data_IF_424733869421
#
_entry.id   IF_424733869421
#
_cell.length_a   1.000
_cell.length_b   1.000
_cell.length_c   1.000
_cell.angle_alpha   90.00
_cell.angle_beta   90.00
_cell.angle_gamma   90.00
#
_symmetry.space_group_name_H-M   'P 1'
#
loop_
_entity.id
_entity.type
_entity.pdbx_description
1 polymer ?
#
# COMPACT_ATOMS: atom_id res chain seq x y z
N UNK A 1 16.96 -4.53 21.79
CA UNK A 1 16.45 -3.38 20.73
C UNK A 1 15.13 -2.98 21.32
N UNK A 2 14.42 -1.97 21.28
CA UNK A 2 13.20 -1.44 21.40
C UNK A 2 12.47 -1.74 19.99
N UNK A 3 11.49 -2.43 19.84
CA UNK A 3 11.02 -2.24 18.31
C UNK A 3 10.55 -1.40 18.39
N UNK A 4 10.91 -0.71 16.89
CA UNK A 4 9.74 0.78 16.26
C UNK A 4 8.29 0.93 16.77
N UNK A 5 7.53 2.08 16.88
CA UNK A 5 6.55 1.61 16.82
C UNK A 5 5.55 0.67 15.83
N UNK A 6 4.39 0.05 16.44
CA UNK A 6 3.84 -1.19 15.88
C UNK A 6 2.98 -0.25 14.19
N UNK A 7 3.29 -0.90 13.24
CA UNK A 7 2.46 -0.29 12.08
C UNK A 7 0.83 -0.94 12.01
N UNK A 8 0.10 0.24 11.25
CA UNK A 8 -1.32 -0.07 11.87
C UNK A 8 -1.72 -0.44 10.10
N UNK A 9 -2.71 -0.80 9.94
CA UNK A 9 -2.84 -1.39 8.43
C UNK A 9 -3.76 0.50 8.01
N UNK A 10 -3.60 0.21 6.44
CA UNK A 10 -3.37 1.53 6.07
C UNK A 10 -5.21 2.11 5.95
N UNK A 11 -6.15 0.83 5.47
CA UNK A 11 -7.42 0.77 5.67
C UNK A 11 -7.80 -0.54 6.37
N UNK A 12 -9.61 -0.22 6.74
CA UNK A 12 -9.83 -1.78 7.17
C UNK A 12 -10.54 -2.38 6.17
N UNK A 13 -10.19 -3.70 6.09
CA UNK A 13 -10.75 -4.46 5.49
C UNK A 13 -10.15 -5.73 4.79
N UNK A 14 -11.18 -6.69 4.24
CA UNK A 14 -10.54 -8.15 3.79
C UNK A 14 -9.48 -8.47 2.71
N UNK A 15 -8.28 -8.88 3.36
CA UNK A 15 -7.50 -9.42 2.00
C UNK A 15 -8.17 -9.95 0.76
N UNK A 16 -8.13 -9.47 -0.46
CA UNK A 16 -8.47 -9.55 -1.77
C UNK A 16 -7.41 -10.70 -2.58
N UNK A 17 -6.57 -10.36 -1.96
CA UNK A 17 -5.01 -10.70 -2.96
C UNK A 17 -3.57 -10.73 -1.80
N UNK A 18 -3.36 -12.24 -1.12
CA UNK A 18 -2.26 -11.59 -0.05
C UNK A 18 -0.97 -12.02 -0.65
N UNK A 19 0.02 -11.24 0.24
CA UNK A 19 1.20 -11.66 -0.42
C UNK A 19 1.59 -12.55 -0.81
N UNK A 20 2.50 -13.03 -2.13
CA UNK A 20 3.19 -14.44 -2.68
C UNK A 20 4.43 -13.58 -3.53
N UNK A 21 5.95 -14.01 -2.49
CA UNK A 21 7.06 -13.49 -3.58
C UNK A 21 6.95 -15.02 -4.55
N UNK A 22 7.08 -16.12 -3.12
CA UNK A 22 7.59 -17.26 -4.17
C UNK A 22 6.66 -18.34 -4.64
N UNK A 23 5.41 -17.67 -4.25
CA UNK A 23 4.37 -18.63 -5.71
C UNK A 23 3.55 -17.56 -6.12
N UNK A 24 2.97 -18.28 -7.76
CA UNK A 24 2.35 -17.71 -8.23
C UNK A 24 0.83 -17.18 -7.90
N UNK A 25 0.29 -16.36 -8.26
CA UNK A 25 -1.31 -15.95 -8.10
C UNK A 25 -1.88 -15.43 -9.76
N UNK A 26 -2.51 -15.98 -10.06
CA UNK A 26 -3.86 -15.66 -11.25
C UNK A 26 -3.89 -14.22 -10.98
N UNK A 27 -3.38 -12.92 -12.09
CA UNK A 27 -4.27 -11.80 -12.02
C UNK A 27 -5.41 -12.01 -13.18
N UNK A 28 -6.57 -11.83 -13.33
CA UNK A 28 -7.27 -11.55 -13.86
C UNK A 28 -7.27 -10.64 -14.75
N UNK A 29 -6.72 -9.39 -14.56
CA UNK A 29 -6.66 -7.99 -15.23
C UNK A 29 -5.89 -8.47 -16.01
N UNK A 30 -4.68 -9.30 -15.99
CA UNK A 30 -3.32 -9.56 -16.64
C UNK A 30 -3.79 -10.50 -17.47
N UNK A 31 -4.21 -11.30 -17.27
CA UNK A 31 -4.89 -12.69 -17.86
C UNK A 31 -3.18 -13.86 -17.73
N UNK A 32 -2.15 -13.63 -16.59
CA UNK A 32 -1.36 -14.46 -16.32
C UNK A 32 -1.10 -14.79 -14.74
N UNK A 33 -0.50 -15.73 -14.58
CA UNK A 33 0.26 -16.11 -13.07
C UNK A 33 1.03 -14.92 -13.10
N UNK A 34 1.38 -14.38 -11.65
CA UNK A 34 2.71 -13.80 -11.43
C UNK A 34 2.46 -13.42 -9.79
N UNK A 35 3.70 -13.33 -9.53
CA UNK A 35 4.04 -13.06 -8.00
C UNK A 35 3.27 -11.35 -8.02
N UNK A 36 2.87 -11.57 -6.53
CA UNK A 36 2.27 -10.17 -5.45
C UNK A 36 3.02 -9.81 -4.63
N UNK A 37 3.79 -9.13 -5.21
CA UNK A 37 4.76 -7.84 -3.86
C UNK A 37 4.14 -7.25 -2.69
N UNK A 38 2.62 -7.34 -2.50
CA UNK A 38 2.25 -6.56 -1.76
C UNK A 38 0.57 -7.55 -1.38
N UNK A 39 -0.11 -6.84 -0.97
CA UNK A 39 -1.55 -7.20 -0.68
C UNK A 39 -2.53 -6.56 -0.70
N UNK A 40 -3.66 -6.59 -1.33
CA UNK A 40 -4.94 -5.73 -2.00
C UNK A 40 -6.05 -5.75 -0.65
N UNK A 41 -6.07 -4.61 -0.23
CA UNK A 41 -7.00 -4.55 0.92
C UNK A 41 -8.77 -4.26 0.33
N UNK A 42 -9.53 -5.14 0.65
CA UNK A 42 -10.50 -4.82 0.09
C UNK A 42 -11.10 -3.30 0.93
N UNK A 43 -11.67 -2.09 0.23
CA UNK A 43 -11.84 -0.95 0.66
C UNK A 43 -13.07 -0.25 -0.41
N UNK A 44 -13.91 0.84 0.09
CA UNK A 44 -14.96 1.80 -0.72
C UNK A 44 -14.28 2.39 -1.10
N UNK A 45 -14.55 2.73 -2.80
CA UNK A 45 -14.35 4.40 -3.27
C UNK A 45 -14.16 4.83 -2.45
N UNK A 46 -13.10 6.26 -2.23
CA UNK A 46 -13.07 7.35 -1.75
C UNK A 46 -12.80 6.80 -0.55
N UNK A 47 -12.40 5.78 0.35
CA UNK A 47 -12.09 5.46 1.33
C UNK A 47 -10.95 6.14 2.00
N UNK A 48 -10.98 6.81 3.34
CA UNK A 48 -9.36 7.36 3.57
C UNK A 48 -8.61 6.35 3.93
N UNK A 49 -7.43 6.53 3.21
CA UNK A 49 -6.19 5.85 3.51
C UNK A 49 -4.92 6.40 4.67
N UNK A 50 -5.27 5.61 5.66
CA UNK A 50 -4.02 6.15 6.37
C UNK A 50 -2.62 6.02 6.56
N UNK A 51 -1.89 6.92 7.11
CA UNK A 51 -0.22 6.75 7.07
C UNK A 51 0.10 5.55 8.24
N UNK A 52 0.63 4.24 7.81
CA UNK A 52 0.93 2.93 8.61
C UNK A 52 1.60 3.38 10.33
N UNK A 53 2.44 4.79 9.66
CA UNK A 53 3.26 5.10 11.30
C UNK A 53 3.85 6.05 10.83
N UNK A 54 4.59 6.75 11.37
CA UNK A 54 5.22 8.22 11.47
C UNK A 54 6.48 8.21 10.39
N UNK A 55 6.42 8.87 9.16
CA UNK A 55 7.28 9.20 8.86
C UNK A 55 7.57 10.24 7.52
N UNK A 56 8.42 10.35 6.64
CA UNK A 56 8.31 11.37 5.41
C UNK A 56 7.60 11.16 4.75
N UNK A 57 7.13 11.60 3.13
CA UNK A 57 6.49 11.37 2.10
C UNK A 57 7.88 11.21 1.05
N UNK A 58 8.25 9.77 0.55
CA UNK A 58 9.52 10.59 -0.26
C UNK A 58 9.26 10.63 -1.89
N UNK A 59 7.73 10.04 -2.11
CA UNK A 59 7.16 9.71 -3.68
C UNK A 59 5.98 10.16 -3.82
N UNK A 60 5.11 10.45 -4.53
CA UNK A 60 3.99 10.73 -5.41
C UNK A 60 3.80 10.51 -6.63
N UNK A 61 3.72 9.53 -7.15
CA UNK A 61 3.77 9.50 -8.28
C UNK A 61 2.66 8.31 -9.16
N UNK A 62 2.06 8.72 -10.49
CA UNK A 62 1.36 7.80 -11.40
C UNK A 62 2.45 6.24 -11.68
N UNK A 63 2.13 6.15 -11.31
CA UNK A 63 2.68 4.18 -11.91
C UNK A 63 1.81 3.81 -12.73
N UNK A 64 2.72 3.32 -14.27
CA UNK A 64 1.96 2.73 -15.08
C UNK A 64 0.52 1.59 -14.94
N UNK A 65 1.32 0.55 -13.79
CA UNK A 65 0.38 -0.68 -13.52
C UNK A 65 -0.56 -0.01 -12.48
N UNK A 66 0.03 0.29 -11.61
CA UNK A 66 -0.15 0.34 -10.00
C UNK A 66 -1.37 1.85 -10.00
N UNK A 67 -1.25 2.65 -10.79
CA UNK A 67 -2.01 3.71 -10.47
C UNK A 67 -0.96 4.88 -9.23
N UNK A 68 -1.85 5.72 -9.32
CA UNK A 68 -1.44 6.86 -7.77
C UNK A 68 -1.13 6.42 -6.91
N UNK A 69 0.45 6.58 -6.49
CA UNK A 69 1.23 5.79 -5.47
C UNK A 69 1.63 6.75 -4.53
N UNK A 70 1.43 6.92 -3.19
CA UNK A 70 2.67 7.56 -2.86
C UNK A 70 3.25 6.47 -1.33
N UNK A 71 4.81 7.10 -1.68
CA UNK A 71 5.41 6.07 -0.87
C UNK A 71 5.86 6.99 0.37
N UNK A 72 6.15 6.10 1.55
CA UNK A 72 6.34 6.87 2.91
C UNK A 72 7.50 6.34 3.28
N UNK A 73 8.46 6.85 3.70
CA UNK A 73 9.40 6.15 4.67
C UNK A 73 9.34 6.35 6.25
N UNK A 74 9.20 4.92 7.06
CA UNK A 74 8.83 5.20 8.21
C UNK A 74 10.29 5.96 9.26
N UNK A 75 9.97 6.02 10.38
CA UNK A 75 11.33 6.23 11.13
C UNK A 75 11.78 5.21 11.93
N UNK A 76 11.18 3.83 11.47
CA UNK A 76 11.24 2.74 12.08
C UNK A 76 12.25 1.74 10.93
N UNK A 77 12.38 2.42 9.72
CA UNK A 77 13.01 1.74 8.75
C UNK A 77 12.28 1.21 7.68
N UNK A 78 11.00 0.73 8.17
CA UNK A 78 10.07 0.62 7.18
C UNK A 78 9.47 1.52 6.17
N UNK A 79 9.54 0.71 4.41
CA UNK A 79 9.07 1.71 4.13
C UNK A 79 7.47 1.15 3.54
N UNK A 80 6.25 2.30 3.10
CA UNK A 80 5.09 1.96 2.58
C UNK A 80 4.93 2.72 1.31
N UNK A 81 4.31 1.91 0.06
CA UNK A 81 3.74 2.21 -1.17
C UNK A 81 2.26 2.13 -0.74
N UNK A 82 1.40 2.98 -1.45
CA UNK A 82 -0.43 2.99 -1.07
C UNK A 82 -0.69 3.52 -2.73
N UNK A 83 -0.62 2.47 -3.05
CA UNK A 83 -1.53 2.39 -4.87
C UNK A 83 -2.52 2.04 -4.90
N UNK A 84 -2.82 2.50 -6.18
CA UNK A 84 -4.29 2.68 -6.37
C UNK A 84 -5.48 3.92 -6.05
N UNK A 85 -4.54 4.71 -5.63
CA UNK A 85 -5.09 6.29 -5.08
C UNK A 85 -6.42 6.37 -5.62
N UNK A 86 -7.27 7.34 -5.61
CA UNK A 86 -8.07 8.41 -6.48
C UNK A 86 -7.12 9.28 -6.88
N UNK A 87 -6.33 9.81 -6.49
CA UNK A 87 -5.53 11.00 -6.65
C UNK A 87 -4.00 11.21 -5.88
N UNK A 88 -3.23 12.53 -5.85
CA UNK A 88 -2.09 12.57 -5.07
C UNK A 88 -2.06 14.09 -4.51
N UNK A 89 -3.56 14.37 -4.13
CA UNK A 89 -3.79 15.96 -3.85
C UNK A 89 -3.62 15.59 -2.28
N UNK A 90 -3.32 14.63 -1.85
CA UNK A 90 -3.72 14.40 0.10
C UNK A 90 -2.78 15.23 0.58
N UNK A 91 -1.69 14.51 -0.14
CA UNK A 91 0.37 15.12 0.60
C UNK A 91 1.22 15.17 -0.46
N UNK A 92 2.31 15.92 -0.25
CA UNK A 92 3.33 16.09 -1.24
C UNK A 92 4.61 15.63 -0.61
N UNK A 93 5.70 15.26 -1.32
CA UNK A 93 6.86 15.03 -1.31
C UNK A 93 7.64 16.44 -0.10
N UNK A 94 8.18 15.56 0.80
CA UNK A 94 9.16 15.92 2.11
C UNK A 94 7.93 16.21 3.10
N UNK A 95 6.72 15.91 3.22
CA UNK A 95 6.02 15.77 4.21
C UNK A 95 6.01 15.24 5.30
N UNK A 96 5.92 15.54 6.43
CA UNK A 96 6.08 14.65 7.36
C UNK A 96 4.62 14.20 7.95
N UNK A 97 3.88 12.90 8.16
CA UNK A 97 3.15 12.51 8.79
C UNK A 97 3.32 12.05 10.02
N UNK A 98 2.67 11.21 10.74
CA UNK A 98 2.14 10.99 11.46
C UNK A 98 1.34 9.48 11.55
N UNK A 99 1.43 8.57 12.45
CA UNK A 99 0.49 7.45 12.27
C UNK A 99 -0.90 7.96 12.39
N UNK A 100 -1.61 7.38 11.43
CA UNK A 100 -3.35 7.78 11.44
C UNK A 100 -3.59 8.92 10.41
N UNK A 101 -2.49 10.07 9.90
CA UNK A 101 -2.76 10.78 9.37
C UNK A 101 -3.18 10.38 8.03
N UNK A 102 -4.38 11.21 7.43
CA UNK A 102 -4.62 10.90 5.64
C UNK A 102 -3.42 10.97 5.15
N UNK A 103 -3.18 10.10 3.82
CA UNK A 103 -2.15 9.89 2.71
C UNK A 103 -3.23 10.06 1.98
N UNK A 104 -4.01 9.83 1.92
CA UNK A 104 -5.30 9.50 0.27
C UNK A 104 -6.50 8.71 0.43
N UNK A 105 -6.89 8.94 -1.25
CA UNK A 105 -8.34 7.66 -0.63
C UNK A 105 -8.11 6.89 -1.74
N UNK A 106 -8.92 5.73 -1.67
CA UNK A 106 -9.15 4.72 -2.48
C UNK A 106 -9.69 4.97 -3.54
N UNK A 107 -9.27 4.60 -4.50
CA UNK A 107 -9.48 4.60 -6.24
C UNK A 107 -9.59 3.55 -6.93
N UNK A 108 -9.46 3.90 -8.50
CA UNK A 108 -9.36 2.64 -9.36
C UNK A 108 -8.13 3.10 -10.32
N UNK A 109 -7.17 3.80 -9.91
CA UNK A 109 -6.02 3.98 -11.13
C UNK A 109 -5.28 2.64 -11.45
N UNK A 110 -4.83 2.00 -10.68
CA UNK A 110 -4.28 0.79 -11.03
C UNK A 110 -4.58 -0.34 -12.23
N UNK A 111 -3.90 -0.12 -13.34
CA UNK A 111 -4.60 -0.70 -14.24
C UNK A 111 -4.16 -2.49 -14.24
N UNK A 112 -3.60 -2.72 -13.67
CA UNK A 112 -3.15 -4.16 -13.44
C UNK A 112 -4.03 -4.64 -12.54
N UNK A 113 -4.70 -3.91 -11.66
CA UNK A 113 -5.56 -4.43 -10.93
C UNK A 113 -7.02 -4.27 -10.93
N UNK A 114 -7.52 -3.44 -12.21
CA UNK A 114 -8.87 -3.09 -12.90
C UNK A 114 -9.96 -3.80 -11.99
N UNK A 115 -9.53 -5.09 -12.57
CA UNK A 115 -10.87 -6.43 -12.26
C UNK A 115 -11.26 -6.63 -11.16
N UNK A 116 -10.60 -6.44 -10.36
CA UNK A 116 -10.77 -6.41 -8.26
C UNK A 116 -11.79 -5.65 -8.53
N UNK A 117 -12.40 -5.79 -7.04
CA UNK A 117 -13.65 -5.42 -6.47
C UNK A 117 -12.61 -3.75 -6.24
N UNK A 118 -13.43 -2.72 -5.68
CA UNK A 118 -12.30 -1.53 -4.64
C UNK A 118 -11.52 -1.94 -4.07
N UNK A 119 -10.46 -1.78 -3.67
CA UNK A 119 -9.56 -2.11 -2.91
C UNK A 119 -8.39 -1.02 -2.83
N UNK A 120 -6.99 -1.13 -1.89
CA UNK A 120 -5.77 -0.81 -1.77
C UNK A 120 -5.06 -1.47 -2.31
N UNK A 121 -4.07 -1.39 -3.00
CA UNK A 121 -2.80 -2.10 -2.74
C UNK A 121 -1.57 -1.23 -2.16
N UNK A 122 -1.18 -2.36 -1.20
CA UNK A 122 -0.12 -2.06 -0.15
C UNK A 122 0.80 -2.85 -0.26
N UNK A 123 2.16 -2.43 -0.32
CA UNK A 123 3.90 -2.77 -0.08
C UNK A 123 4.20 -2.20 0.87
N UNK A 124 4.96 -3.30 1.59
CA UNK A 124 5.66 -2.94 2.88
C UNK A 124 7.41 -3.58 2.32
N UNK A 125 8.15 -2.73 2.49
CA UNK A 125 9.74 -2.68 2.37
C UNK A 125 10.45 -2.48 3.89
N UNK A 126 11.39 -3.67 3.50
CA UNK A 126 12.57 -3.05 5.06
C UNK A 126 13.84 -3.81 4.26
N UNK A 127 14.70 -2.51 4.54
CA UNK A 127 15.88 -2.59 4.07
C UNK A 127 15.94 -2.81 2.40
N UNK A 128 14.64 -2.44 1.68
CA UNK A 128 14.62 -2.68 0.04
C UNK A 128 14.26 -4.10 -0.32
N UNK A 129 13.89 -4.65 0.59
CA UNK A 129 13.48 -5.99 0.82
C UNK A 129 11.47 -6.21 0.62
N UNK A 130 10.65 -6.52 -0.06
CA UNK A 130 9.17 -6.87 -0.28
C UNK A 130 9.10 -7.99 1.11
N UNK A 131 8.22 -7.41 1.95
CA UNK A 131 7.53 -8.13 2.84
C UNK A 131 6.18 -8.62 3.03
N UNK A 132 5.35 -9.28 3.79
CA UNK A 132 4.53 -9.79 3.94
C UNK A 132 3.72 -8.40 4.83
N UNK A 133 3.00 -7.72 4.55
CA UNK A 133 2.33 -7.01 5.81
C UNK A 133 1.71 -7.47 6.94
N UNK A 134 0.76 -8.88 6.27
CA UNK A 134 0.18 -9.24 7.46
C UNK A 134 1.07 -10.27 8.38
N UNK A 135 2.61 -10.48 8.22
CA UNK A 135 3.41 -10.89 9.44
C UNK A 135 3.66 -9.60 10.34
N UNK A 136 3.84 -8.54 9.61
CA UNK A 136 4.18 -7.71 10.49
C UNK A 136 3.28 -6.59 11.52
N UNK A 137 1.95 -6.60 10.59
CA UNK A 137 0.85 -5.80 11.06
C UNK A 137 -0.09 -6.46 11.81
N UNK A 138 -0.28 -6.47 13.15
CA UNK A 138 -1.40 -7.12 14.01
C UNK A 138 -2.70 -6.10 13.94
N UNK A 139 -3.59 -6.79 13.86
CA UNK A 139 -4.90 -6.35 13.89
C UNK A 139 -5.92 -6.52 12.76
#
# INVERSE_FOLDING_TARGET
PTPGPALIWPVQGELLTGFSKDALVYSETMGQWQAHEGVDIAAALGQVVAAPAAGTVTECLEDMLMGYTVVIRHDSGYESRLSNLASLNAVSVGDRVQQGDTVGSVGQSALSEEKLAPHLHYELMLNGAQIDPARVIKG
#
